data_IF_608888475661
#
_entry.id   IF_608888475661
#
_cell.length_a   1.000
_cell.length_b   1.000
_cell.length_c   1.000
_cell.angle_alpha   90.00
_cell.angle_beta   90.00
_cell.angle_gamma   90.00
#
_symmetry.space_group_name_H-M   'P 1'
#
loop_
_entity.id
_entity.type
_entity.pdbx_description
1 polymer ?
#
# COMPACT_ATOMS: atom_id res chain seq x y z
N UNK A 1 -15.90 -2.15 24.91
CA UNK A 1 -14.39 -2.54 24.92
C UNK A 1 -14.03 -0.78 24.40
N UNK A 2 -12.99 -0.36 25.60
CA UNK A 2 -12.91 0.97 25.52
C UNK A 2 -11.40 0.76 24.21
N UNK A 3 -11.92 1.47 23.04
CA UNK A 3 -10.10 1.75 22.09
C UNK A 3 -9.02 2.22 23.66
N UNK A 4 -8.12 1.88 23.23
CA UNK A 4 -6.65 2.68 23.39
C UNK A 4 -6.38 3.89 23.03
N UNK A 5 -6.55 4.94 23.80
CA UNK A 5 -5.93 6.20 23.25
C UNK A 5 -4.45 6.13 22.61
N UNK A 6 -4.32 5.99 21.71
CA UNK A 6 -2.83 6.08 21.23
C UNK A 6 -2.30 7.97 21.35
N UNK A 7 -1.41 8.03 22.25
CA UNK A 7 -0.70 9.28 22.26
C UNK A 7 -0.02 9.17 21.09
N UNK A 8 -0.26 9.63 20.14
CA UNK A 8 0.67 10.32 18.74
C UNK A 8 1.38 11.56 19.63
N UNK A 9 2.68 11.51 20.05
CA UNK A 9 3.16 12.78 20.44
C UNK A 9 2.35 13.57 19.01
N UNK A 10 1.72 14.83 19.32
CA UNK A 10 1.33 16.08 18.78
C UNK A 10 2.68 16.64 17.75
N UNK A 11 2.82 16.65 16.98
CA UNK A 11 3.81 17.46 16.04
C UNK A 11 3.29 18.48 16.34
N UNK A 12 4.39 19.82 16.73
CA UNK A 12 3.81 21.06 17.12
C UNK A 12 3.30 21.95 15.82
N UNK A 13 2.39 22.07 15.24
CA UNK A 13 1.68 23.06 14.17
C UNK A 13 2.93 23.85 14.31
N UNK A 14 3.64 24.95 15.35
CA UNK A 14 4.27 25.86 15.11
C UNK A 14 5.64 25.56 14.52
N UNK A 15 6.29 24.65 15.13
CA UNK A 15 7.84 23.93 15.00
C UNK A 15 7.31 23.48 13.39
N UNK A 16 6.54 22.80 12.66
CA UNK A 16 6.19 22.50 11.24
C UNK A 16 6.39 23.94 10.77
N UNK A 17 5.74 25.13 10.90
CA UNK A 17 5.34 26.21 10.15
C UNK A 17 6.73 26.81 10.35
N UNK A 18 7.77 27.32 11.63
CA UNK A 18 9.08 27.61 11.59
C UNK A 18 9.93 27.17 10.26
N UNK A 19 9.97 25.92 10.70
CA UNK A 19 10.49 25.10 9.36
C UNK A 19 10.27 25.22 8.18
N UNK A 20 8.84 25.77 7.85
CA UNK A 20 8.20 25.80 6.67
C UNK A 20 8.95 27.30 5.95
N UNK A 21 8.93 28.43 7.28
CA UNK A 21 9.18 29.39 6.76
C UNK A 21 10.65 29.66 7.29
N UNK A 22 11.80 28.81 7.05
CA UNK A 22 13.18 28.49 7.09
C UNK A 22 13.45 28.18 5.64
N UNK A 23 12.70 26.76 5.53
CA UNK A 23 12.75 26.59 4.42
C UNK A 23 12.36 27.54 2.56
N UNK A 24 11.40 28.26 3.12
CA UNK A 24 10.89 29.62 2.26
C UNK A 24 11.70 30.89 1.96
N UNK A 25 12.71 30.91 3.08
CA UNK A 25 13.74 32.12 2.88
C UNK A 25 14.93 31.47 1.88
N UNK A 26 15.17 30.23 2.22
CA UNK A 26 16.56 29.27 1.72
C UNK A 26 16.21 29.29 0.12
N UNK A 27 14.74 29.02 0.07
CA UNK A 27 14.22 28.83 -1.39
C UNK A 27 14.33 30.18 -2.23
N UNK A 28 14.23 31.23 -1.54
CA UNK A 28 14.05 32.80 -2.05
C UNK A 28 15.50 33.15 -2.24
N UNK A 29 16.50 32.68 -1.67
CA UNK A 29 18.10 33.08 -1.68
C UNK A 29 18.19 32.05 -3.05
N UNK A 30 17.89 30.76 -3.89
CA UNK A 30 17.98 30.18 -4.47
C UNK A 30 17.92 30.74 -6.07
N UNK A 31 16.16 31.07 -5.71
CA UNK A 31 15.84 31.14 -6.86
C UNK A 31 16.13 32.61 -7.89
N UNK A 32 17.09 33.52 -6.82
CA UNK A 32 17.45 34.59 -7.07
C UNK A 32 18.98 34.48 -7.99
N UNK A 33 19.72 33.36 -8.39
CA UNK A 33 20.38 32.92 -8.99
C UNK A 33 20.12 32.22 -9.99
N UNK A 34 19.25 31.84 -10.61
CA UNK A 34 18.93 30.97 -12.13
C UNK A 34 17.78 31.57 -12.87
N UNK A 35 17.72 33.12 -12.53
CA UNK A 35 16.55 33.66 -13.75
C UNK A 35 17.58 34.18 -15.07
N UNK A 36 18.13 33.67 -15.79
CA UNK A 36 18.21 34.27 -17.07
C UNK A 36 17.75 32.97 -18.38
N UNK A 37 16.92 33.49 -18.87
CA UNK A 37 16.31 33.34 -20.13
C UNK A 37 15.71 32.70 -20.79
N UNK A 38 15.48 30.79 -19.80
CA UNK A 38 14.54 29.67 -20.06
C UNK A 38 12.78 29.65 -19.74
N UNK A 39 13.02 30.77 -18.68
CA UNK A 39 11.71 30.39 -17.66
C UNK A 39 10.66 30.87 -17.43
N UNK A 40 10.18 31.88 -18.46
CA UNK A 40 8.96 32.57 -19.15
C UNK A 40 7.80 31.78 -19.22
N UNK A 41 7.96 30.91 -20.07
CA UNK A 41 6.48 30.27 -20.97
C UNK A 41 6.14 29.38 -20.18
N UNK A 42 7.20 28.66 -18.89
CA UNK A 42 6.09 27.57 -18.57
C UNK A 42 5.77 27.88 -16.98
N UNK A 43 5.85 29.04 -16.89
CA UNK A 43 4.93 30.29 -15.71
C UNK A 43 3.80 30.19 -15.94
N UNK A 44 3.52 30.49 -17.43
CA UNK A 44 2.10 30.78 -17.96
C UNK A 44 1.21 29.49 -17.91
N UNK A 45 1.73 28.26 -18.28
CA UNK A 45 0.86 27.14 -18.29
C UNK A 45 0.69 26.90 -17.14
N UNK A 46 1.34 26.80 -16.28
CA UNK A 46 1.04 26.45 -14.46
C UNK A 46 0.27 27.24 -13.93
N UNK A 47 0.25 28.49 -14.37
CA UNK A 47 -1.00 29.91 -13.47
C UNK A 47 -2.07 29.84 -14.25
N UNK A 48 -2.03 29.34 -15.41
CA UNK A 48 -3.37 28.96 -16.59
C UNK A 48 -4.11 27.33 -15.85
N UNK A 49 -3.58 26.74 -15.62
CA UNK A 49 -3.91 25.45 -14.86
C UNK A 49 -4.24 25.67 -13.13
N UNK A 50 -3.55 26.47 -12.69
CA UNK A 50 -3.84 26.75 -11.24
C UNK A 50 -5.33 27.62 -11.06
N UNK A 51 -5.34 28.57 -12.24
CA UNK A 51 -6.33 29.47 -12.44
C UNK A 51 -7.58 28.35 -12.69
N UNK A 52 -7.64 27.59 -13.92
CA UNK A 52 -8.66 26.29 -13.95
C UNK A 52 -9.06 25.48 -12.97
N UNK A 53 -8.37 24.87 -12.27
CA UNK A 53 -8.37 24.61 -10.72
C UNK A 53 -9.31 25.20 -9.59
N UNK A 54 -8.85 26.56 -9.36
CA UNK A 54 -9.44 27.54 -8.47
C UNK A 54 -10.83 27.85 -9.19
N UNK A 55 -10.88 27.86 -10.37
CA UNK A 55 -12.26 28.28 -11.09
C UNK A 55 -13.36 27.27 -11.41
N UNK A 56 -12.92 25.88 -11.47
CA UNK A 56 -13.55 24.54 -11.26
C UNK A 56 -14.12 24.11 -9.88
N UNK A 57 -12.65 24.38 -9.09
CA UNK A 57 -13.25 24.09 -7.38
C UNK A 57 -14.02 24.87 -6.71
N UNK A 58 -14.26 26.60 -6.94
CA UNK A 58 -15.18 27.43 -6.26
C UNK A 58 -16.97 26.62 -7.16
N UNK A 59 -16.75 26.01 -7.77
CA UNK A 59 -18.38 25.47 -8.37
C UNK A 59 -18.77 24.29 -7.27
N UNK A 60 -17.89 23.94 -6.32
CA UNK A 60 -17.86 21.86 -5.81
C UNK A 60 -18.35 22.41 -4.26
N UNK A 61 -18.97 23.49 -3.49
CA UNK A 61 -18.99 23.52 -2.36
C UNK A 61 -20.34 23.47 -1.83
N UNK A 62 -21.19 22.58 -2.55
CA UNK A 62 -22.65 22.36 -2.26
C UNK A 62 -22.12 20.67 -1.92
N UNK A 63 -22.44 20.23 -0.74
CA UNK A 63 -22.29 19.07 0.03
C UNK A 63 -23.77 18.58 -0.47
N UNK A 64 -23.66 17.57 -1.50
CA UNK A 64 -24.77 16.77 -2.26
C UNK A 64 -24.57 15.20 -1.38
N UNK A 65 -26.12 15.35 -0.82
CA UNK A 65 -26.18 14.19 -0.22
C UNK A 65 -25.47 12.70 -0.05
N UNK A 66 -24.63 12.20 0.79
CA UNK A 66 -24.01 10.94 0.37
C UNK A 66 -24.78 10.12 -0.35
N UNK A 67 -25.29 9.75 -1.53
CA UNK A 67 -25.66 8.90 -2.30
C UNK A 67 -24.26 7.90 -2.87
N UNK A 68 -24.23 6.84 -1.76
CA UNK A 68 -22.96 6.41 -2.17
C UNK A 68 -23.21 5.42 -3.56
N UNK A 69 -22.04 5.14 -4.02
CA UNK A 69 -21.71 4.26 -5.07
C UNK A 69 -22.86 2.78 -4.89
N UNK A 70 -23.37 2.17 -5.57
CA UNK A 70 -24.77 1.31 -5.29
C UNK A 70 -24.17 -0.36 -4.98
N UNK A 71 -24.64 -0.05 -3.55
CA UNK A 71 -23.76 -1.44 -3.07
C UNK A 71 -24.63 -3.05 -3.56
N UNK A 72 -24.58 -3.17 -4.57
CA UNK A 72 -25.17 -4.16 -5.22
C UNK A 72 -24.20 -5.00 -6.03
N UNK A 73 -23.22 -4.21 -6.35
CA UNK A 73 -21.93 -5.45 -7.08
C UNK A 73 -21.23 -5.67 -5.75
N UNK A 74 -20.39 -7.06 -6.29
CA UNK A 74 -19.34 -7.68 -5.71
C UNK A 74 -18.25 -6.69 -4.95
N UNK A 75 -17.91 -6.19 -3.67
CA UNK A 75 -16.71 -5.12 -3.37
C UNK A 75 -15.18 -6.17 -3.81
N UNK A 76 -15.17 -7.49 -4.50
CA UNK A 76 -14.02 -7.85 -4.86
C UNK A 76 -14.02 -8.92 -5.82
N UNK A 77 -13.63 -8.16 -6.93
CA UNK A 77 -13.45 -8.60 -8.34
C UNK A 77 -12.34 -9.14 -8.39
N UNK A 78 -12.18 -10.37 -9.27
CA UNK A 78 -10.58 -11.46 -10.18
C UNK A 78 -10.82 -11.33 -11.25
N UNK A 79 -9.91 -10.80 -11.86
CA UNK A 79 -9.44 -10.92 -13.84
C UNK A 79 -9.98 -12.16 -13.82
N UNK A 80 -9.84 -12.81 -15.01
CA UNK A 80 -10.21 -13.88 -16.06
C UNK A 80 -8.30 -14.05 -16.10
N UNK A 81 -7.76 -15.19 -15.68
CA UNK A 81 -6.43 -15.71 -16.00
C UNK A 81 -5.78 -15.60 -17.20
N UNK A 82 -4.69 -14.39 -17.54
CA UNK A 82 -4.36 -14.20 -18.88
C UNK A 82 -2.80 -14.45 -18.97
N UNK A 83 -2.24 -15.55 -19.55
CA UNK A 83 -0.96 -15.47 -19.20
C UNK A 83 -0.33 -14.75 -20.12
N UNK A 84 -0.61 -14.43 -21.29
CA UNK A 84 0.19 -13.29 -21.85
C UNK A 84 -0.01 -11.62 -21.40
N UNK A 85 -1.10 -11.55 -21.16
CA UNK A 85 -1.27 -10.25 -20.23
C UNK A 85 -0.48 -9.92 -19.21
N UNK A 86 -0.90 -11.44 -18.33
CA UNK A 86 0.10 -10.99 -17.24
C UNK A 86 1.53 -11.53 -16.86
N UNK A 87 1.79 -12.27 -18.15
CA UNK A 87 3.41 -12.54 -18.45
C UNK A 87 4.09 -10.73 -18.80
N UNK A 88 3.63 -10.54 -19.80
CA UNK A 88 3.63 -9.07 -19.52
C UNK A 88 3.68 -8.37 -19.00
N UNK A 89 2.56 -8.02 -18.00
CA UNK A 89 2.85 -6.83 -16.60
C UNK A 89 3.96 -7.85 -16.02
N UNK A 90 4.20 -8.85 -15.74
CA UNK A 90 5.09 -9.81 -14.73
C UNK A 90 6.76 -8.66 -15.46
N UNK A 91 7.00 -8.99 -16.43
CA UNK A 91 8.27 -8.34 -17.07
C UNK A 91 8.33 -6.85 -16.74
N UNK A 92 7.04 -6.42 -17.45
CA UNK A 92 7.29 -4.52 -17.05
C UNK A 92 7.12 -4.02 -15.53
N UNK A 93 6.78 -5.06 -14.38
CA UNK A 93 7.03 -5.05 -13.10
C UNK A 93 8.67 -5.54 -12.40
N UNK A 94 9.50 -5.85 -13.41
CA UNK A 94 10.65 -6.09 -12.96
C UNK A 94 11.50 -4.54 -12.25
N UNK A 95 11.49 -3.89 -12.81
CA UNK A 95 12.09 -2.29 -11.86
C UNK A 95 11.57 -2.57 -10.61
N UNK A 96 10.09 -2.60 -10.33
CA UNK A 96 9.74 -2.11 -9.16
C UNK A 96 10.30 -3.46 -8.03
N UNK A 97 10.36 -4.83 -8.16
CA UNK A 97 10.32 -5.31 -7.64
C UNK A 97 12.23 -5.53 -7.61
N UNK A 98 12.88 -5.09 -8.45
CA UNK A 98 14.37 -4.67 -7.91
C UNK A 98 14.06 -3.62 -7.20
N UNK A 99 13.40 -2.21 -6.97
CA UNK A 99 13.54 -1.02 -6.57
C UNK A 99 13.35 -1.66 -5.16
N UNK A 100 12.14 -2.32 -4.63
CA UNK A 100 11.42 -3.04 -3.50
C UNK A 100 12.38 -4.09 -3.05
N UNK A 101 13.12 -4.83 -3.57
CA UNK A 101 13.72 -6.12 -3.30
C UNK A 101 13.12 -7.17 -2.86
N UNK A 102 11.70 -7.06 -3.49
CA UNK A 102 11.02 -8.07 -3.54
C UNK A 102 10.35 -8.75 -5.29
N UNK A 103 10.47 -10.27 -5.40
CA UNK A 103 9.68 -10.16 -6.35
C UNK A 103 8.13 -11.04 -6.17
N UNK A 104 7.59 -10.61 -5.45
CA UNK A 104 6.01 -10.77 -5.13
C UNK A 104 5.46 -9.17 -6.09
N UNK A 105 5.79 -8.39 -6.18
CA UNK A 105 5.51 -6.96 -6.51
C UNK A 105 5.62 -6.98 -7.82
N UNK A 106 4.29 -6.93 -8.36
CA UNK A 106 3.88 -6.82 -9.38
C UNK A 106 3.69 -8.19 -10.05
N UNK A 107 4.01 -9.10 -9.19
CA UNK A 107 3.96 -10.84 -10.11
C UNK A 107 2.62 -11.14 -10.61
N UNK A 108 1.74 -10.52 -10.56
CA UNK A 108 -0.19 -10.44 -11.48
C UNK A 108 -0.08 -12.14 -11.19
N UNK A 109 0.19 -12.17 -9.64
CA UNK A 109 -0.22 -13.78 -9.22
C UNK A 109 -0.70 -13.67 -7.65
N UNK A 110 -1.44 -12.51 -7.50
CA UNK A 110 -2.33 -12.37 -6.18
C UNK A 110 -2.71 -13.44 -5.16
N UNK A 111 -2.25 -14.15 -3.94
CA UNK A 111 -2.33 -15.22 -3.04
C UNK A 111 -3.54 -14.69 -2.49
N UNK A 112 -4.73 -15.98 -2.46
CA UNK A 112 -5.86 -15.83 -1.52
C UNK A 112 -5.56 -14.96 0.01
N UNK A 113 -4.23 -15.16 0.67
CA UNK A 113 -3.65 -14.26 2.07
C UNK A 113 -3.78 -13.08 1.51
N UNK A 114 -3.23 -12.03 0.60
CA UNK A 114 -3.45 -11.03 0.43
C UNK A 114 -4.58 -10.29 0.37
N UNK A 115 -5.36 -10.80 -0.71
CA UNK A 115 -7.04 -10.73 -0.85
C UNK A 115 -7.57 -10.65 0.72
N UNK A 116 -7.33 -11.29 1.33
CA UNK A 116 -8.18 -11.77 2.79
C UNK A 116 -7.37 -11.08 3.67
N UNK A 117 -6.18 -10.37 3.63
CA UNK A 117 -5.70 -8.98 4.26
C UNK A 117 -6.82 -7.50 4.13
N UNK A 118 -6.26 -8.02 2.85
CA UNK A 118 -7.24 -6.44 2.13
C UNK A 118 -8.64 -6.36 2.82
N UNK A 119 -9.25 -7.31 2.46
CA UNK A 119 -10.68 -7.40 2.68
C UNK A 119 -10.47 -7.15 4.44
N UNK A 120 -10.11 -8.08 5.24
CA UNK A 120 -9.83 -7.57 6.67
C UNK A 120 -10.19 -6.58 6.90
N UNK A 121 -9.21 -5.95 6.45
CA UNK A 121 -8.81 -4.49 6.76
C UNK A 121 -10.23 -3.19 5.99
N UNK A 122 -10.74 -3.30 5.12
CA UNK A 122 -11.36 -2.73 4.61
C UNK A 122 -13.28 -3.39 5.27
N UNK A 123 -13.20 -4.42 5.86
CA UNK A 123 -14.48 -4.92 6.49
C UNK A 123 -14.46 -4.73 8.02
N UNK A 124 -12.85 -4.48 8.78
CA UNK A 124 -12.64 -3.38 9.73
C UNK A 124 -13.33 -2.04 9.84
N UNK A 125 -12.55 -1.23 8.78
CA UNK A 125 -12.91 0.32 8.61
C UNK A 125 -14.08 0.75 7.81
N UNK A 126 -14.90 -0.37 7.91
CA UNK A 126 -16.80 -0.26 7.24
C UNK A 126 -16.34 0.70 5.53
N UNK A 127 -15.55 -0.38 4.60
CA UNK A 127 -15.24 0.75 3.45
C UNK A 127 -15.78 -0.48 2.42
N UNK A 128 -16.98 -1.00 2.21
CA UNK A 128 -17.71 -1.63 2.01
C UNK A 128 -18.26 -1.55 0.88
N UNK A 129 -18.11 -0.15 0.24
CA UNK A 129 -18.54 0.38 -1.23
C UNK A 129 -17.17 0.83 -1.69
N UNK A 130 -16.37 0.42 -1.14
CA UNK A 130 -14.20 0.51 -2.10
C UNK A 130 -14.27 -0.83 -3.08
N UNK A 131 -14.60 -0.20 -4.30
CA UNK A 131 -14.29 -1.35 -5.27
C UNK A 131 -12.77 -2.01 -4.96
N UNK A 132 -12.63 -3.25 -5.18
CA UNK A 132 -11.04 -4.25 -5.30
C UNK A 132 -11.28 -5.13 -6.12
N UNK A 133 -9.96 -4.70 -7.06
CA UNK A 133 -10.07 -5.27 -8.29
C UNK A 133 -8.38 -5.88 -8.63
N UNK A 134 -8.76 -7.44 -8.47
CA UNK A 134 -7.22 -7.88 -8.80
C UNK A 134 -6.71 -8.59 -9.92
N UNK A 135 -5.72 -7.94 -10.33
CA UNK A 135 -5.68 -8.30 -11.85
C UNK A 135 -6.70 -7.91 -12.75
N UNK A 136 -7.72 -7.17 -12.82
CA UNK A 136 -8.98 -6.70 -13.66
C UNK A 136 -8.79 -5.68 -14.09
N UNK A 137 -9.43 -5.32 -15.49
CA UNK A 137 -8.73 -4.51 -16.56
C UNK A 137 -10.43 -4.36 -16.99
N UNK A 138 -11.07 -3.15 -16.61
CA UNK A 138 -12.47 -2.68 -16.76
C UNK A 138 -12.45 -1.28 -16.66
N UNK A 139 -12.16 -0.76 -17.78
CA UNK A 139 -12.26 0.58 -18.20
C UNK A 139 -13.93 1.34 -18.03
N UNK A 140 -14.47 0.35 -18.82
CA UNK A 140 -15.91 0.50 -18.92
C UNK A 140 -16.54 0.99 -17.46
N UNK A 141 -16.29 -0.08 -16.71
CA UNK A 141 -16.87 0.07 -14.99
C UNK A 141 -16.33 1.11 -14.58
N UNK A 142 -14.95 1.78 -14.53
CA UNK A 142 -14.26 2.64 -14.06
C UNK A 142 -14.70 3.86 -14.48
N UNK A 143 -15.38 4.14 -15.31
CA UNK A 143 -15.80 5.05 -15.91
C UNK A 143 -17.58 5.66 -15.43
N UNK A 144 -18.13 4.33 -15.35
CA UNK A 144 -19.63 3.77 -14.99
C UNK A 144 -19.28 4.76 -13.15
N UNK A 145 -18.08 4.09 -12.37
CA UNK A 145 -18.35 4.49 -11.13
C UNK A 145 -17.82 5.72 -11.02
N UNK A 146 -16.37 6.53 -11.87
CA UNK A 146 -16.54 7.77 -11.91
C UNK A 146 -17.96 8.75 -11.80
N UNK A 147 -18.64 8.42 -12.79
CA UNK A 147 -20.03 8.57 -13.06
C UNK A 147 -20.69 8.67 -11.70
N UNK A 148 -20.95 7.57 -11.10
CA UNK A 148 -21.94 7.39 -9.91
C UNK A 148 -21.34 7.82 -8.46
N UNK A 149 -19.71 8.22 -8.20
CA UNK A 149 -19.47 8.68 -7.25
C UNK A 149 -19.65 10.04 -6.67
N UNK A 150 -20.98 10.06 -6.44
CA UNK A 150 -21.48 10.96 -5.40
C UNK A 150 -20.32 11.89 -4.37
N UNK A 151 -19.63 10.89 -3.84
CA UNK A 151 -18.43 11.30 -2.84
C UNK A 151 -17.33 12.04 -3.67
N UNK A 152 -17.36 12.53 -4.73
CA UNK A 152 -16.59 13.59 -5.43
C UNK A 152 -17.68 14.26 -5.77
N UNK A 153 -16.90 15.77 -5.44
CA UNK A 153 -17.71 16.83 -6.57
C UNK A 153 -17.79 16.77 -7.67
N UNK A 154 -18.75 17.39 -8.90
CA UNK A 154 -19.06 17.16 -9.76
C UNK A 154 -17.26 17.35 -11.00
N UNK A 155 -16.90 18.85 -10.67
CA UNK A 155 -15.64 19.63 -11.05
C UNK A 155 -14.54 18.51 -10.88
N UNK A 156 -14.48 17.83 -9.26
CA UNK A 156 -12.99 16.86 -9.46
C UNK A 156 -13.53 15.87 -10.36
N UNK A 157 -14.38 15.28 -10.38
CA UNK A 157 -14.74 14.33 -11.55
C UNK A 157 -14.66 14.12 -12.96
N UNK A 158 -15.09 15.57 -13.66
CA UNK A 158 -14.88 15.77 -15.14
C UNK A 158 -13.26 16.35 -15.48
N UNK A 159 -12.49 16.48 -14.28
CA UNK A 159 -11.40 16.97 -14.50
C UNK A 159 -10.38 15.75 -14.20
N UNK A 160 -9.96 15.83 -13.01
CA UNK A 160 -8.78 14.53 -12.81
C UNK A 160 -9.51 13.49 -12.44
N UNK A 161 -10.39 13.59 -12.11
CA UNK A 161 -11.22 11.99 -11.93
C UNK A 161 -10.81 11.40 -13.31
N UNK A 162 -11.80 12.23 -14.35
CA UNK A 162 -11.68 11.96 -15.56
C UNK A 162 -10.00 11.53 -16.27
N UNK A 163 -9.01 12.32 -15.80
CA UNK A 163 -7.57 11.91 -16.27
C UNK A 163 -7.00 10.95 -15.79
N UNK A 164 -7.58 10.53 -14.66
CA UNK A 164 -7.10 9.68 -14.07
C UNK A 164 -7.78 8.40 -14.64
N UNK A 165 -9.50 8.23 -14.59
CA UNK A 165 -10.06 6.98 -15.41
C UNK A 165 -9.58 6.75 -16.81
N UNK A 166 -9.10 8.18 -17.90
CA UNK A 166 -8.24 7.74 -18.86
C UNK A 166 -7.04 7.22 -18.83
N UNK A 167 -6.34 7.66 -18.05
CA UNK A 167 -4.55 6.91 -17.54
C UNK A 167 -5.22 5.56 -17.83
N UNK A 168 -6.01 5.09 -16.54
CA UNK A 168 -6.47 3.75 -16.59
C UNK A 168 -6.76 3.08 -17.56
N UNK A 169 -7.32 3.79 -18.46
CA UNK A 169 -8.16 3.28 -19.81
C UNK A 169 -6.98 2.88 -21.30
N UNK A 170 -6.08 3.79 -20.73
CA UNK A 170 -4.69 3.79 -21.57
C UNK A 170 -3.75 2.80 -21.66
N UNK A 171 -3.45 3.17 -19.70
CA UNK A 171 -2.20 2.18 -19.62
C UNK A 171 -2.84 1.44 -18.54
N UNK A 172 -3.57 -0.08 -19.24
CA UNK A 172 -3.65 -1.07 -18.64
C UNK A 172 -2.94 -1.08 -17.02
N UNK A 173 -3.27 -1.26 -15.90
CA UNK A 173 -2.31 -1.64 -14.87
C UNK A 173 -2.24 -2.96 -14.70
N UNK A 174 -2.89 -3.65 -15.35
CA UNK A 174 -2.59 -5.01 -15.55
C UNK A 174 -1.16 -5.77 -16.28
N UNK A 175 -0.83 -4.68 -16.96
CA UNK A 175 0.64 -4.22 -17.91
C UNK A 175 1.38 -3.29 -17.25
N UNK A 176 1.10 -2.48 -16.88
CA UNK A 176 2.11 -1.61 -15.91
C UNK A 176 2.30 -1.91 -14.87
N UNK A 177 1.80 -2.58 -13.96
CA UNK A 177 1.84 -2.72 -12.29
C UNK A 177 1.24 -1.86 -11.63
N UNK A 178 1.78 -1.86 -10.53
CA UNK A 178 1.15 -0.23 -9.39
C UNK A 178 -0.01 -0.92 -8.54
N UNK A 179 -0.03 -1.90 -7.49
CA UNK A 179 -1.00 -1.18 -6.54
C UNK A 179 -1.18 0.05 -6.41
N UNK A 180 -2.80 0.08 -6.19
CA UNK A 180 -3.19 1.70 -6.10
C UNK A 180 -4.65 1.82 -6.19
N UNK A 181 -5.09 2.93 -5.19
CA UNK A 181 -6.04 3.18 -4.80
C UNK A 181 -6.79 4.43 -5.66
N UNK A 182 -8.25 4.89 -6.42
CA UNK A 182 -8.21 5.29 -7.20
C UNK A 182 -9.28 6.39 -6.41
N UNK A 183 -9.50 7.72 -5.93
CA UNK A 183 -10.08 8.26 -4.81
C UNK A 183 -11.55 9.02 -5.70
N UNK A 184 -11.48 8.70 -6.94
CA UNK A 184 -12.48 9.48 -8.14
C UNK A 184 -13.26 8.08 -8.14
N UNK A 185 -12.92 6.87 -8.48
CA UNK A 185 -13.33 5.68 -8.80
C UNK A 185 -13.59 5.07 -7.23
N UNK A 186 -13.38 5.41 -6.58
CA UNK A 186 -13.27 4.37 -4.89
C UNK A 186 -12.88 3.37 -5.55
N UNK A 187 -12.01 3.09 -6.25
CA UNK A 187 -11.11 1.70 -6.68
C UNK A 187 -9.98 1.12 -6.30
N UNK A 188 -9.76 0.23 -5.73
CA UNK A 188 -8.58 -0.50 -5.31
C UNK A 188 -7.85 -0.94 -6.20
N UNK A 189 -6.86 -0.99 -6.92
CA UNK A 189 -6.29 -2.12 -7.84
C UNK A 189 -5.08 -3.09 -7.20
N UNK A 190 -5.27 -4.46 -7.70
CA UNK A 190 -3.83 -4.82 -6.91
C UNK A 190 -3.21 -6.28 -7.90
N UNK A 191 -2.19 -6.31 -8.06
CA UNK A 191 -1.36 -6.24 -8.82
C UNK A 191 -0.37 -7.33 -8.04
N UNK A 192 0.25 -6.79 -7.05
CA UNK A 192 0.92 -7.67 -5.84
C UNK A 192 0.74 -8.55 -5.42
N UNK A 193 1.61 -9.53 -4.88
CA UNK A 193 1.40 -10.38 -3.92
C UNK A 193 2.14 -10.14 -2.84
N UNK A 194 1.70 -8.96 -2.17
CA UNK A 194 2.36 -8.15 -0.89
C UNK A 194 0.99 -7.61 -0.22
N UNK A 195 0.94 -8.36 1.05
CA UNK A 195 -0.28 -7.90 1.97
C UNK A 195 -0.60 -6.49 2.04
N UNK A 196 1.05 -5.78 2.34
CA UNK A 196 1.43 -4.48 2.79
C UNK A 196 0.46 -3.51 1.91
N UNK A 197 1.19 -3.74 0.65
CA UNK A 197 0.90 -2.52 -0.62
C UNK A 197 -0.88 -2.85 -0.80
N UNK A 198 -1.35 -4.02 -0.92
CA UNK A 198 -2.38 -3.86 -0.85
C UNK A 198 -3.24 -3.11 0.07
N UNK A 199 -3.12 -3.23 1.75
CA UNK A 199 -3.19 -2.68 2.67
C UNK A 199 -3.28 -1.62 3.05
N UNK A 200 -1.91 -0.54 2.47
CA UNK A 200 -1.43 0.54 2.17
C UNK A 200 -2.77 1.57 1.20
N UNK A 201 -2.77 0.73 0.54
CA UNK A 201 -3.67 1.78 -0.67
C UNK A 201 -5.14 1.44 -0.31
N UNK A 202 -5.88 0.76 1.07
CA UNK A 202 -7.09 0.09 1.17
C UNK A 202 -6.94 1.53 2.83
N UNK A 203 -5.84 1.66 3.37
CA UNK A 203 -5.76 2.45 4.27
C UNK A 203 -5.58 4.32 3.61
N UNK A 204 -4.93 4.11 2.66
CA UNK A 204 -5.32 5.41 1.75
C UNK A 204 -7.05 5.60 1.41
N UNK A 205 -8.02 4.65 0.90
CA UNK A 205 -9.38 4.72 0.78
C UNK A 205 -9.46 5.16 2.27
N UNK A 206 -9.45 4.58 3.65
CA UNK A 206 -10.66 5.09 4.85
C UNK A 206 -9.88 6.15 4.84
N UNK A 207 -8.30 7.10 4.87
CA UNK A 207 -8.16 8.26 4.90
C UNK A 207 -9.44 9.33 3.90
N UNK A 208 -9.12 9.01 3.02
CA UNK A 208 -10.12 9.89 1.72
C UNK A 208 -11.36 9.76 2.28
N UNK A 209 -11.60 8.30 2.68
CA UNK A 209 -13.60 8.32 2.81
C UNK A 209 -13.69 9.51 4.69
N UNK A 210 -12.82 9.04 4.86
CA UNK A 210 -12.98 10.15 6.42
C UNK A 210 -13.09 11.61 6.34
N UNK A 211 -12.92 11.66 5.39
CA UNK A 211 -12.73 13.73 4.88
C UNK A 211 -14.74 14.27 4.68
N UNK A 212 -14.64 15.59 5.43
CA UNK A 212 -15.80 16.01 4.78
C UNK A 212 -16.08 16.15 3.01
N UNK A 213 -14.83 16.72 2.06
CA UNK A 213 -14.41 17.20 1.23
C UNK A 213 -13.39 16.04 0.23
N UNK A 214 -13.76 14.31 0.28
CA UNK A 214 -12.93 13.57 -0.69
C UNK A 214 -12.78 14.47 -1.43
N UNK A 215 -13.01 14.52 -2.72
CA UNK A 215 -12.74 15.29 -3.92
C UNK A 215 -11.48 16.23 -3.90
N UNK A 216 -11.41 17.38 -2.56
CA UNK A 216 -10.68 18.47 -2.68
C UNK A 216 -9.32 17.51 -1.87
N UNK A 217 -9.74 16.96 -0.99
CA UNK A 217 -8.75 16.42 -0.61
C UNK A 217 -7.59 15.29 -1.32
N UNK A 218 -8.47 14.69 -1.64
CA UNK A 218 -7.77 13.71 -2.85
C UNK A 218 -7.08 14.38 -3.74
N UNK A 219 -7.24 15.36 -4.67
CA UNK A 219 -6.87 16.83 -5.31
C UNK A 219 -5.15 17.06 -4.72
N UNK A 220 -6.15 17.40 -3.69
CA UNK A 220 -4.49 17.99 -2.82
C UNK A 220 -3.51 16.93 -2.49
N UNK A 221 -3.88 15.87 -2.28
CA UNK A 221 -2.75 14.82 -1.89
C UNK A 221 -2.13 14.46 -3.78
N UNK A 222 -2.54 15.21 -4.23
CA UNK A 222 -1.94 14.44 -5.98
C UNK A 222 -0.69 15.67 -5.85
N UNK A 223 -0.45 16.76 -5.46
CA UNK A 223 0.13 17.96 -4.96
C UNK A 223 1.64 17.96 -3.94
N UNK A 224 2.47 17.74 -4.33
CA UNK A 224 4.08 17.61 -4.16
C UNK A 224 4.02 19.00 -2.73
N UNK A 225 4.35 19.32 -1.56
CA UNK A 225 4.89 17.85 -1.08
C UNK A 225 3.65 17.40 0.00
N UNK A 226 2.24 17.88 -0.28
CA UNK A 226 0.97 17.41 0.28
C UNK A 226 0.52 16.68 0.55
N UNK A 227 1.23 15.43 -0.62
CA UNK A 227 0.83 13.86 -0.79
C UNK A 227 1.33 12.62 0.14
N UNK A 228 3.01 13.59 0.88
CA UNK A 228 3.43 12.53 2.22
C UNK A 228 2.23 12.90 2.79
N UNK A 229 1.61 13.49 3.41
CA UNK A 229 0.60 13.46 4.60
C UNK A 229 -0.15 11.57 4.53
N UNK A 230 -0.63 11.95 3.53
CA UNK A 230 -1.59 10.50 3.25
C UNK A 230 -0.31 9.39 3.29
N UNK A 231 0.62 9.34 2.23
CA UNK A 231 1.27 8.46 2.51
C UNK A 231 1.93 7.91 3.97
N UNK A 232 2.09 9.00 4.70
CA UNK A 232 2.89 8.75 6.53
C UNK A 232 1.82 8.06 7.20
N UNK A 233 0.12 8.39 6.80
CA UNK A 233 -1.28 7.80 7.62
C UNK A 233 -1.10 6.63 7.17
N UNK A 234 -1.64 6.62 5.46
CA UNK A 234 -1.61 5.13 5.36
C UNK A 234 -0.68 3.92 5.62
N UNK A 235 0.50 4.47 5.34
CA UNK A 235 1.72 3.78 6.01
C UNK A 235 1.64 3.07 7.41
N UNK A 236 1.55 4.34 8.11
CA UNK A 236 1.25 3.82 9.97
C UNK A 236 0.04 3.02 10.05
N UNK A 237 -0.92 2.86 9.22
CA UNK A 237 -2.42 2.41 9.64
C UNK A 237 -1.80 1.24 8.83
N UNK A 238 -1.80 0.68 7.99
CA UNK A 238 -1.10 -0.25 7.39
C UNK A 238 -0.47 -1.36 8.26
N UNK A 239 1.19 -0.52 8.69
CA UNK A 239 1.92 -1.62 9.51
C UNK A 239 1.11 -1.69 10.81
N UNK A 240 0.24 -1.13 11.29
CA UNK A 240 -0.43 -1.32 12.82
C UNK A 240 -1.08 -2.33 12.66
N UNK A 241 -2.33 -2.59 11.59
CA UNK A 241 -3.01 -3.70 11.09
C UNK A 241 -2.27 -4.92 11.01
N UNK A 242 -1.14 -4.56 10.08
CA UNK A 242 -0.05 -6.03 9.71
C UNK A 242 0.24 -6.07 11.09
N UNK A 243 0.48 -5.51 11.47
CA UNK A 243 1.12 -5.79 13.18
C UNK A 243 0.20 -6.75 14.36
N UNK A 244 -1.26 -6.55 13.86
CA UNK A 244 -2.11 -6.99 14.83
C UNK A 244 -2.82 -8.50 14.24
N UNK A 245 -3.16 -8.25 12.85
CA UNK A 245 -3.49 -9.31 12.29
C UNK A 245 -2.35 -10.08 11.26
N UNK A 246 -1.40 -9.93 10.62
CA UNK A 246 -0.30 -10.80 10.12
C UNK A 246 0.47 -11.46 10.74
N UNK A 247 1.21 -12.06 9.77
CA UNK A 247 2.45 -12.99 11.09
C UNK A 247 3.48 -12.42 11.17
N UNK A 248 4.42 -13.04 12.04
CA UNK A 248 5.29 -12.14 11.98
C UNK A 248 6.29 -12.07 10.87
N UNK A 249 6.14 -12.54 10.11
CA UNK A 249 7.21 -12.30 9.08
C UNK A 249 6.66 -11.64 7.93
N UNK A 250 5.07 -11.61 8.05
CA UNK A 250 4.48 -10.12 7.05
C UNK A 250 4.57 -9.30 7.74
N UNK A 251 4.55 -8.75 8.95
CA UNK A 251 4.81 -7.86 9.63
C UNK A 251 6.62 -7.14 9.13
N UNK A 252 7.47 -7.97 9.38
CA UNK A 252 9.06 -7.66 9.24
C UNK A 252 8.68 -7.54 7.08
N UNK A 253 8.17 -8.29 6.37
CA UNK A 253 7.92 -7.81 5.33
C UNK A 253 7.40 -6.37 4.80
N UNK A 254 6.75 -6.54 5.75
CA UNK A 254 5.22 -4.81 5.97
C UNK A 254 6.70 -3.80 5.99
N UNK A 255 7.54 -3.57 6.44
CA UNK A 255 8.71 -2.51 7.06
C UNK A 255 9.50 -2.44 5.93
N UNK A 256 9.88 -3.77 5.30
CA UNK A 256 10.87 -3.99 4.40
C UNK A 256 10.57 -3.28 3.01
N UNK A 257 8.84 -3.82 2.70
CA UNK A 257 8.83 -3.03 1.35
C UNK A 257 7.74 -1.74 1.57
N UNK A 258 7.01 -0.99 2.51
CA UNK A 258 6.85 -0.13 2.46
C UNK A 258 7.33 1.20 2.95
N UNK A 259 8.70 0.94 3.69
CA UNK A 259 9.63 2.19 3.85
C UNK A 259 10.49 2.28 2.75
N UNK A 260 11.24 1.17 1.71
CA UNK A 260 11.71 1.84 0.68
C UNK A 260 10.75 2.96 -0.06
N UNK A 261 9.67 2.37 -0.51
CA UNK A 261 8.22 2.51 -0.93
C UNK A 261 7.97 4.25 -0.50
N UNK A 262 7.97 4.33 0.55
CA UNK A 262 7.38 5.96 1.64
C UNK A 262 9.10 6.37 1.10
N UNK A 263 9.60 6.45 1.28
CA UNK A 263 11.39 6.69 1.40
C UNK A 263 11.49 7.28 -0.34
N UNK A 264 11.07 6.61 -1.46
CA UNK A 264 10.94 7.21 -2.48
C UNK A 264 10.46 8.11 -2.87
N UNK A 265 8.94 8.47 -2.52
CA UNK A 265 8.13 9.43 -2.20
C UNK A 265 8.26 10.73 -1.90
N UNK A 266 8.72 10.35 -0.10
CA UNK A 266 9.53 11.29 0.24
C UNK A 266 10.87 12.21 -0.83
N UNK A 267 11.72 11.22 -1.07
CA UNK A 267 12.64 12.14 -2.23
C UNK A 267 11.99 12.33 -3.30
N UNK A 268 11.10 11.90 -3.91
CA UNK A 268 10.19 12.70 -5.30
C UNK A 268 9.83 14.26 -4.75
N UNK A 269 9.03 14.21 -3.32
CA UNK A 269 8.30 15.37 -2.83
C UNK A 269 9.59 16.34 -2.52
N UNK A 270 10.36 15.80 -2.04
CA UNK A 270 11.64 17.10 -2.00
C UNK A 270 12.43 17.21 -3.10
N UNK A 271 12.53 16.76 -4.48
CA UNK A 271 12.77 17.01 -5.56
C UNK A 271 12.55 17.94 -5.95
N UNK A 272 10.69 18.01 -6.01
CA UNK A 272 10.34 18.92 -6.36
C UNK A 272 9.77 20.10 -6.07
N UNK A 273 10.69 20.58 -4.73
CA UNK A 273 10.59 21.74 -4.07
C UNK A 273 12.08 22.30 -5.05
N UNK A 274 13.37 21.80 -4.80
CA UNK A 274 14.32 22.12 -5.13
C UNK A 274 14.48 22.59 -6.11
N UNK A 275 13.23 22.53 -7.36
CA UNK A 275 13.30 22.90 -8.54
C UNK A 275 13.88 22.08 -9.51
N UNK A 276 13.62 20.63 -9.30
CA UNK A 276 13.70 19.34 -10.25
C UNK A 276 14.77 19.02 -11.17
N UNK A 277 16.10 19.73 -10.56
CA UNK A 277 17.09 19.53 -11.49
C UNK A 277 18.13 18.51 -11.49
N UNK A 278 17.65 17.65 -10.44
CA UNK A 278 18.08 16.48 -9.80
C UNK A 278 17.03 14.82 -10.31
N UNK A 279 16.24 15.36 -11.81
CA UNK A 279 15.22 14.16 -11.71
C UNK A 279 15.71 12.93 -11.78
N UNK A 280 15.28 12.43 -9.88
CA UNK A 280 15.43 11.11 -9.76
C UNK A 280 16.73 10.61 -8.78
N UNK A 281 17.57 11.35 -8.59
CA UNK A 281 18.58 11.26 -7.88
C UNK A 281 18.25 11.28 -6.04
N UNK A 282 17.26 12.05 -5.71
CA UNK A 282 17.17 12.85 -4.27
C UNK A 282 15.88 11.45 -4.22
N UNK A 283 15.09 11.10 -5.47
CA UNK A 283 14.37 10.04 -5.35
C UNK A 283 14.86 8.92 -4.93
N UNK A 284 15.77 8.19 -5.65
CA UNK A 284 16.67 7.04 -4.84
C UNK A 284 17.78 7.31 -3.77
N UNK A 285 17.90 8.49 -3.05
CA UNK A 285 18.01 8.44 -2.35
C UNK A 285 17.54 8.44 -1.12
N UNK A 286 15.88 8.33 -1.21
CA UNK A 286 14.75 8.41 -0.66
C UNK A 286 14.62 6.91 -0.07
N UNK A 287 14.89 6.50 -1.95
CA UNK A 287 14.85 4.72 -1.37
C UNK A 287 15.98 3.91 -0.94
N UNK A 288 16.82 4.53 -1.11
CA UNK A 288 17.81 4.06 -0.04
C UNK A 288 17.89 4.18 1.46
N UNK A 289 17.51 5.22 1.78
CA UNK A 289 17.30 5.26 3.22
C UNK A 289 16.11 4.89 3.83
N UNK A 290 15.07 4.78 2.70
CA UNK A 290 14.26 3.78 3.20
C UNK A 290 14.49 2.27 3.52
N UNK A 291 15.27 1.75 2.93
CA UNK A 291 16.08 0.36 2.93
C UNK A 291 16.46 -0.11 3.94
N UNK A 292 17.36 1.08 4.11
CA UNK A 292 18.23 1.64 5.48
C UNK A 292 17.21 1.93 6.64
N UNK A 293 16.07 1.98 7.08
CA UNK A 293 15.30 2.13 7.64
C UNK A 293 14.69 0.72 8.12
N UNK A 294 13.61 0.02 6.84
CA UNK A 294 13.36 -1.43 6.55
C UNK A 294 14.40 -2.18 7.59
N UNK A 295 15.13 -2.21 6.56
CA UNK A 295 16.10 -3.50 6.93
C UNK A 295 16.66 -3.59 8.60
N UNK A 296 16.34 -2.20 9.23
CA UNK A 296 17.10 -2.10 10.69
C UNK A 296 15.71 -2.19 11.37
N UNK A 297 14.30 -1.92 10.83
CA UNK A 297 13.63 -1.75 11.75
C UNK A 297 12.71 -3.69 11.77
N UNK A 298 12.65 -4.18 10.71
CA UNK A 298 13.02 -5.69 10.34
C UNK A 298 13.35 -6.58 11.11
N UNK A 299 15.13 -6.00 11.17
CA UNK A 299 15.62 -6.72 12.05
C UNK A 299 15.28 -6.80 13.87
N UNK A 300 14.96 -5.89 14.31
CA UNK A 300 14.42 -5.46 15.34
C UNK A 300 13.26 -6.64 15.65
N UNK A 301 11.97 -6.05 15.15
CA UNK A 301 11.06 -7.30 15.04
C UNK A 301 11.07 -8.73 14.69
N UNK A 302 12.68 -8.74 13.95
CA UNK A 302 13.03 -10.17 14.05
C UNK A 302 13.63 -11.19 15.25
N UNK A 303 14.45 -10.12 15.81
CA UNK A 303 14.91 -10.22 17.06
C UNK A 303 13.27 -10.67 18.46
N UNK A 304 12.76 -9.65 18.53
CA UNK A 304 11.78 -9.78 19.36
C UNK A 304 10.72 -11.04 18.69
N UNK A 305 10.58 -11.13 17.90
CA UNK A 305 9.43 -12.97 17.32
C UNK A 305 10.55 -13.56 17.79
N UNK A 306 11.82 -14.07 17.62
CA UNK A 306 12.39 -14.98 18.23
C UNK A 306 12.53 -15.20 19.88
N UNK A 307 12.91 -13.61 20.43
CA UNK A 307 12.69 -13.63 21.94
C UNK A 307 11.68 -14.80 22.53
N UNK A 308 10.15 -13.86 21.94
CA UNK A 308 8.66 -14.63 22.26
C UNK A 308 8.78 -15.78 22.05
N UNK A 309 9.14 -16.77 20.84
CA UNK A 309 9.55 -18.28 20.55
C UNK A 309 9.85 -19.15 21.70
N UNK A 310 11.16 -18.60 21.95
CA UNK A 310 11.64 -18.67 23.20
C UNK A 310 11.44 -18.83 24.45
N UNK A 311 10.72 -17.62 24.82
CA UNK A 311 10.34 -17.56 26.00
C UNK A 311 8.57 -18.25 25.79
N UNK A 312 8.27 -18.39 24.86
CA UNK A 312 6.86 -19.51 25.23
C UNK A 312 7.52 -20.81 25.10
N UNK A 313 8.28 -21.15 24.67
CA UNK A 313 9.15 -22.90 24.88
C UNK A 313 9.61 -22.64 26.10
N UNK A 314 10.36 -22.46 26.75
CA UNK A 314 10.67 -21.92 28.23
C UNK A 314 9.86 -22.24 29.38
N UNK A 315 8.29 -21.63 28.91
CA UNK A 315 7.33 -22.04 29.91
C UNK A 315 6.66 -23.41 29.81
N UNK A 316 6.62 -23.90 28.47
CA UNK A 316 6.39 -25.12 28.67
C UNK A 316 6.82 -26.35 29.40
N UNK A 317 5.89 -26.46 30.59
CA UNK A 317 5.82 -27.63 31.16
C UNK A 317 6.87 -28.89 30.34
N UNK A 318 7.99 -29.19 31.25
CA UNK A 318 8.42 -31.11 30.67
C UNK A 318 7.35 -31.65 30.09
N UNK A 319 7.16 -31.87 29.16
CA UNK A 319 5.66 -33.22 28.79
C UNK A 319 5.78 -33.83 29.56
N UNK A 320 4.79 -33.94 30.73
CA UNK A 320 4.37 -34.86 31.29
C UNK A 320 4.57 -36.03 30.40
N UNK A 321 5.59 -37.39 30.71
CA UNK A 321 6.02 -38.19 30.16
C UNK A 321 4.86 -39.16 29.97
N UNK A 322 4.34 -39.08 29.30
CA UNK A 322 3.15 -40.28 29.56
C UNK A 322 3.59 -41.51 29.87
N UNK A 323 3.12 -42.21 31.02
CA UNK A 323 3.28 -43.01 31.43
C UNK A 323 3.83 -44.52 30.25
N UNK A 324 5.24 -44.89 29.94
CA UNK A 324 5.28 -45.86 29.16
C UNK A 324 4.46 -46.89 29.37
N UNK A 325 3.55 -46.72 27.65
CA UNK A 325 3.29 -47.95 27.93
C UNK A 325 3.40 -49.26 28.50
N UNK A 326 3.06 -49.94 29.16
CA UNK A 326 3.43 -51.18 29.59
C UNK A 326 4.03 -52.48 28.57
N UNK A 327 5.69 -52.76 28.92
CA UNK A 327 6.33 -53.57 27.78
C UNK A 327 5.02 -54.56 27.22
N UNK A 328 4.61 -54.77 26.25
CA UNK A 328 4.02 -56.09 25.72
C UNK A 328 4.18 -56.74 26.23
N UNK A 329 3.17 -57.55 26.69
CA UNK A 329 3.66 -59.15 27.59
C UNK A 329 3.75 -59.51 25.99
N UNK A 330 5.01 -60.46 25.92
CA UNK A 330 5.79 -61.39 25.35
C UNK A 330 4.94 -62.51 25.74
N UNK A 331 4.03 -63.03 25.54
CA UNK A 331 3.48 -63.92 25.65
C UNK A 331 4.39 -65.36 24.96
N UNK A 332 5.30 -66.45 25.54
CA UNK A 332 6.51 -67.49 25.33
C UNK A 332 5.93 -68.27 23.91
N UNK A 333 5.01 -68.41 23.12
CA UNK A 333 4.18 -68.89 22.28
C UNK A 333 5.18 -68.82 20.94
N UNK A 334 5.79 -67.65 21.06
CA UNK A 334 6.75 -67.41 19.50
C UNK A 334 8.22 -68.46 19.19
N UNK A 335 8.76 -69.16 20.34
CA UNK A 335 9.88 -70.03 20.60
C UNK A 335 9.84 -71.18 19.55
N UNK A 336 8.57 -71.52 18.97
CA UNK A 336 8.16 -72.73 18.58
C UNK A 336 7.83 -73.00 16.98
N UNK A 337 8.29 -72.16 16.02
CA UNK A 337 7.96 -71.92 14.49
C UNK A 337 9.11 -71.47 13.30
N UNK A 338 10.72 -71.86 13.83
CA UNK A 338 11.84 -71.50 13.36
C UNK A 338 12.60 -72.77 13.11
N UNK A 339 11.85 -73.83 12.38
CA UNK A 339 12.75 -74.45 11.99
C UNK A 339 11.44 -75.08 10.57
N UNK A 340 12.09 -74.92 9.55
CA UNK A 340 11.79 -75.43 7.94
C UNK A 340 12.56 -74.19 6.91
N UNK A 341 13.40 -74.24 6.21
CA UNK A 341 13.58 -75.02 5.44
C UNK A 341 15.09 -74.46 4.27
N UNK A 342 15.92 -75.15 4.53
CA UNK A 342 17.09 -74.74 3.45
C UNK A 342 16.69 -75.75 2.18
N UNK A 343 16.39 -75.15 0.54
CA UNK A 343 16.44 -76.04 -0.45
C UNK A 343 18.04 -76.57 -0.51
N UNK A 344 18.19 -77.63 -1.00
CA UNK A 344 19.55 -78.04 -1.52
C UNK A 344 19.43 -77.77 -3.25
N UNK A 345 20.63 -77.18 -3.62
CA UNK A 345 21.32 -77.58 -4.94
C UNK A 345 20.73 -76.30 -5.89
#
# INVERSE_FOLDING_TARGET
>A
MRRPEILVDRVNPVRLLALAQEALCVLCEVNRFQAKDGFREMSHFHRALLWLALFLGLGSGCAMNRASIAMNEPQIERGRPNALVDGAGWVVGIPQKVLLWNSRVDNHNVSQRTEQMVKGYLDEQGLAQTKVRINQYAPLDEWRRLRDNSEVGIGWRCTFGALHTLGYTVLPGRVFGGDSYNPYTNTLSIYSDVPSLGVVEAAYAQDVRSRNYPGTYAFTQEIAPFSLWHDTTALGDAENYIARQGRPEEHIEAVQVLYPRYGMKAGYAVDSLVGGGSVGSIGLLGLLTGHAVGRHRGGNLRVEALNTEFATTSQQPPATRSPVPPAPHISDSLVEQASFEMPAQ
#
